data_IF_583996654275
#
_entry.id   IF_583996654275
#
_cell.length_a   1.000
_cell.length_b   1.000
_cell.length_c   1.000
_cell.angle_alpha   90.00
_cell.angle_beta   90.00
_cell.angle_gamma   90.00
#
_symmetry.space_group_name_H-M   'P 1'
#
loop_
_entity.id
_entity.type
_entity.pdbx_description
1 polymer ?
#
# COMPACT_ATOMS: atom_id res chain seq x y z
N UNK A 1 16.91 4.04 -9.50
CA UNK A 1 15.48 4.64 -8.75
C UNK A 1 15.46 4.23 -7.54
N UNK A 2 15.57 4.76 -6.37
CA UNK A 2 15.88 4.35 -4.43
C UNK A 2 15.30 3.23 -4.52
N UNK A 3 15.43 2.40 -3.89
CA UNK A 3 14.37 1.28 -3.28
C UNK A 3 13.89 1.95 -2.11
N UNK A 4 14.42 2.82 -1.21
CA UNK A 4 14.22 3.64 -0.45
C UNK A 4 12.42 3.99 -0.48
N UNK A 5 12.06 4.11 -1.93
CA UNK A 5 10.54 4.77 -2.08
C UNK A 5 9.64 3.59 -2.16
N UNK A 6 10.48 2.63 -2.18
CA UNK A 6 9.33 1.46 -2.33
C UNK A 6 9.49 0.76 -1.00
N UNK A 7 10.33 -0.07 -0.57
CA UNK A 7 10.60 -0.74 0.66
C UNK A 7 10.89 -0.05 1.55
N UNK A 8 11.55 0.93 1.72
CA UNK A 8 11.45 1.92 3.23
C UNK A 8 12.85 1.84 3.43
N UNK A 9 13.44 2.58 4.76
CA UNK A 9 14.62 3.09 4.92
C UNK A 9 15.06 2.03 6.20
N UNK A 10 13.84 1.99 7.39
CA UNK A 10 14.07 1.60 8.46
C UNK A 10 13.59 0.16 8.38
N UNK A 11 14.14 -0.74 9.61
CA UNK A 11 13.51 -1.84 9.79
C UNK A 11 11.91 -2.02 9.88
N UNK A 12 11.62 -1.06 10.82
CA UNK A 12 9.79 -0.99 10.68
C UNK A 12 9.36 -0.83 9.01
N UNK A 13 9.86 -0.01 8.28
CA UNK A 13 9.31 0.36 7.14
C UNK A 13 9.22 -0.95 5.83
N UNK A 14 10.81 -1.41 6.00
CA UNK A 14 10.65 -3.00 5.46
C UNK A 14 9.59 -3.47 6.05
N UNK A 15 9.40 -4.16 7.76
CA UNK A 15 8.04 -4.85 8.44
C UNK A 15 6.95 -4.86 7.23
N UNK A 16 6.50 -3.35 7.57
CA UNK A 16 5.29 -3.07 6.65
C UNK A 16 4.89 -3.30 5.56
N UNK A 17 6.46 -3.29 4.61
CA UNK A 17 6.08 -3.69 3.16
C UNK A 17 6.01 -5.13 2.98
N UNK A 18 6.86 -5.85 4.17
CA UNK A 18 6.36 -7.65 4.10
C UNK A 18 5.35 -7.87 4.72
N UNK A 19 4.63 -7.41 5.64
CA UNK A 19 3.29 -7.43 6.18
C UNK A 19 2.65 -7.00 4.70
N UNK A 20 2.55 -5.80 4.26
CA UNK A 20 1.66 -6.01 3.30
C UNK A 20 1.39 -6.24 2.54
N UNK A 21 2.01 -7.21 2.01
CA UNK A 21 2.84 -8.33 0.56
C UNK A 21 1.77 -9.30 1.45
N UNK A 22 2.43 -9.86 2.58
CA UNK A 22 2.04 -11.17 3.08
C UNK A 22 0.33 -11.00 3.48
N UNK A 23 -0.11 -10.01 3.85
CA UNK A 23 -1.86 -9.69 3.65
C UNK A 23 -2.52 -9.69 2.54
N UNK A 24 -2.09 -8.99 1.74
CA UNK A 24 -2.47 -8.79 0.31
C UNK A 24 -2.89 -10.62 -0.43
N UNK A 25 -1.41 -11.46 -0.12
CA UNK A 25 -1.55 -12.74 -0.72
C UNK A 25 -2.44 -13.54 -0.27
N UNK A 26 -2.64 -13.27 0.89
CA UNK A 26 -3.42 -13.74 2.43
C UNK A 26 -5.19 -13.55 1.98
N UNK A 27 -5.33 -12.59 1.84
CA UNK A 27 -6.41 -12.19 1.27
C UNK A 27 -6.90 -12.91 -0.37
N UNK A 28 -5.95 -12.82 -1.21
CA UNK A 28 -6.45 -13.40 -2.35
C UNK A 28 -6.59 -14.95 -2.67
N UNK A 29 -5.29 -15.13 -1.48
CA UNK A 29 -5.50 -16.68 -1.72
C UNK A 29 -6.72 -17.36 -1.35
N UNK A 30 -7.82 -16.68 -0.20
CA UNK A 30 -8.97 -17.36 -0.49
C UNK A 30 -9.35 -17.82 -1.96
N UNK A 31 -9.39 -17.77 -3.06
CA UNK A 31 -9.19 -18.27 -4.37
C UNK A 31 -8.26 -19.64 -4.65
N UNK A 32 -7.28 -19.60 -3.71
CA UNK A 32 -6.73 -21.03 -4.03
C UNK A 32 -6.89 -21.93 -3.27
N UNK A 33 -7.96 -22.02 -2.13
CA UNK A 33 -8.53 -22.38 -1.58
C UNK A 33 -9.62 -23.54 -2.69
N UNK A 34 -10.42 -22.80 -3.37
CA UNK A 34 -11.12 -23.26 -4.60
C UNK A 34 -10.30 -24.05 -5.72
N UNK A 35 -9.19 -23.68 -6.00
CA UNK A 35 -8.50 -24.38 -6.75
C UNK A 35 -7.98 -26.10 -6.18
N UNK A 36 -7.78 -25.94 -4.95
CA UNK A 36 -6.84 -27.26 -4.35
C UNK A 36 -8.40 -28.66 -3.50
N UNK A 37 -9.66 -28.06 -3.75
CA UNK A 37 -10.51 -29.16 -3.78
C UNK A 37 -11.15 -28.36 -1.94
N UNK A 38 -12.66 -29.04 -1.47
CA UNK A 38 -13.09 -28.89 -0.28
C UNK A 38 -12.74 -29.16 0.84
N UNK A 39 -11.76 -28.16 1.31
CA UNK A 39 -10.92 -28.62 2.93
C UNK A 39 -10.36 -27.86 3.26
N UNK A 40 -9.39 -27.22 2.36
CA UNK A 40 -8.69 -26.38 2.15
C UNK A 40 -8.55 -25.14 2.84
N UNK A 41 -9.54 -24.43 3.91
CA UNK A 41 -10.02 -23.61 4.58
C UNK A 41 -11.44 -23.08 4.17
N UNK A 42 -12.42 -22.59 4.66
CA UNK A 42 -13.87 -22.07 4.24
C UNK A 42 -13.80 -21.09 3.99
N UNK A 43 -13.47 -20.42 2.40
CA UNK A 43 -13.09 -19.37 1.85
C UNK A 43 -13.98 -18.04 1.66
N UNK A 44 -15.37 -18.72 1.95
CA UNK A 44 -16.47 -17.89 1.90
C UNK A 44 -17.00 -17.06 3.20
N UNK A 45 -16.52 -17.68 4.49
CA UNK A 45 -16.94 -16.60 5.09
C UNK A 45 -15.38 -15.89 6.01
N UNK A 46 -14.37 -16.35 5.41
CA UNK A 46 -12.94 -15.28 6.48
C UNK A 46 -12.81 -14.20 5.67
N UNK A 47 -13.33 -13.70 4.68
CA UNK A 47 -13.67 -12.64 4.04
C UNK A 47 -14.06 -11.50 5.49
N UNK A 48 -15.29 -11.58 6.07
CA UNK A 48 -16.25 -10.94 7.28
C UNK A 48 -14.61 -10.38 8.69
N UNK A 49 -13.92 -11.69 8.31
CA UNK A 49 -12.76 -11.81 9.54
C UNK A 49 -11.61 -11.20 9.00
N UNK A 50 -11.30 -11.03 7.73
CA UNK A 50 -9.67 -11.02 6.95
C UNK A 50 -9.86 -9.60 6.69
N UNK A 51 -11.14 -8.99 6.29
CA UNK A 51 -11.26 -7.61 5.79
C UNK A 51 -11.38 -6.36 6.71
N UNK A 52 -11.79 -6.54 7.94
CA UNK A 52 -11.19 -6.01 8.79
C UNK A 52 -10.42 -5.74 9.83
N UNK A 53 -9.42 -7.07 9.66
CA UNK A 53 -8.00 -7.43 9.77
C UNK A 53 -7.40 -6.31 9.10
N UNK A 54 -7.13 -6.77 7.69
CA UNK A 54 -6.46 -6.27 6.95
C UNK A 54 -6.95 -4.13 7.01
N UNK A 55 -8.20 -4.22 7.12
CA UNK A 55 -8.31 -2.78 6.93
C UNK A 55 -7.95 -1.57 8.95
N UNK A 56 -7.54 -2.83 9.65
CA UNK A 56 -6.90 -2.40 10.64
C UNK A 56 -5.60 -2.22 10.70
N UNK A 57 -4.97 -3.39 10.30
CA UNK A 57 -3.69 -2.82 9.59
C UNK A 57 -2.90 -1.90 9.30
N UNK A 58 -4.17 -1.74 8.14
CA UNK A 58 -3.63 -0.32 7.19
C UNK A 58 -3.78 0.87 8.31
N UNK A 59 -5.13 1.26 9.29
CA UNK A 59 -5.12 2.51 9.90
C UNK A 59 -3.80 2.37 11.32
N UNK A 60 -3.45 1.18 11.67
CA UNK A 60 -2.37 0.89 13.00
C UNK A 60 -0.89 1.69 12.21
N UNK A 61 -0.91 0.98 11.06
CA UNK A 61 0.61 1.03 10.30
C UNK A 61 0.94 2.21 9.63
N UNK A 62 0.25 3.00 9.31
CA UNK A 62 0.18 4.45 8.41
C UNK A 62 -0.81 5.42 8.94
N UNK A 63 -1.93 5.22 9.16
CA UNK A 63 -2.87 6.30 9.97
C UNK A 63 -3.17 7.62 8.43
N UNK A 64 -3.72 8.49 9.69
CA UNK A 64 -4.41 9.39 8.60
C UNK A 64 -5.32 9.24 7.74
N UNK A 65 -5.85 10.04 6.59
CA UNK A 65 -6.70 10.35 6.29
C UNK A 65 -6.73 9.20 4.84
N UNK A 66 -5.75 8.82 3.90
CA UNK A 66 -5.35 8.25 2.83
C UNK A 66 -5.09 7.04 3.36
N UNK A 67 -4.96 6.21 4.51
CA UNK A 67 -4.61 5.20 5.21
C UNK A 67 -6.54 4.73 5.33
N UNK A 68 -7.14 5.64 5.90
CA UNK A 68 -8.98 5.46 5.85
C UNK A 68 -9.63 4.88 4.47
N UNK A 69 -8.84 5.36 3.44
CA UNK A 69 -9.49 5.77 2.22
C UNK A 69 -8.98 4.00 1.81
N UNK A 70 -7.56 3.78 1.58
CA UNK A 70 -7.37 2.66 1.16
C UNK A 70 -7.74 1.43 2.42
N UNK A 71 -7.83 1.42 3.68
CA UNK A 71 -8.44 0.42 4.63
C UNK A 71 -10.00 0.10 4.48
N UNK A 72 -10.97 0.84 3.51
CA UNK A 72 -12.16 0.93 3.59
C UNK A 72 -12.15 0.14 2.08
N UNK A 73 -11.43 0.89 0.73
CA UNK A 73 -11.29 0.10 0.14
C UNK A 73 -10.78 -1.09 0.10
N UNK A 74 -9.79 -1.44 0.47
CA UNK A 74 -9.70 -2.90 0.33
C UNK A 74 -10.30 -4.14 1.07
N UNK A 75 -11.09 -3.66 2.37
CA UNK A 75 -12.01 -4.23 2.68
C UNK A 75 -12.99 -4.36 2.19
N UNK A 76 -13.64 -3.41 1.07
CA UNK A 76 -14.45 -3.85 0.15
C UNK A 76 -14.15 -4.63 -0.73
N UNK A 77 -13.47 -4.59 -1.58
CA UNK A 77 -12.14 -5.28 -2.44
C UNK A 77 -12.07 -7.11 -1.89
N UNK A 78 -11.91 -7.02 -0.49
CA UNK A 78 -12.07 -8.56 0.25
C UNK A 78 -13.48 -9.22 -0.19
N UNK A 79 -14.30 -8.54 0.41
CA UNK A 79 -15.94 -8.62 0.93
C UNK A 79 -16.54 -9.24 -0.48
N UNK A 80 -16.01 -8.25 -2.44
CA UNK A 80 -16.40 -8.74 -3.29
C UNK A 80 -15.97 -9.68 -3.73
N UNK A 81 -16.45 -11.09 -4.24
CA UNK A 81 -15.37 -11.94 -4.97
C UNK A 81 -15.06 -11.45 -6.32
N UNK A 82 -13.71 -11.90 -6.83
CA UNK A 82 -13.59 -11.53 -7.91
C UNK A 82 -12.88 -10.05 -7.81
N UNK A 83 -13.02 -9.62 -6.94
CA UNK A 83 -12.14 -8.06 -7.05
C UNK A 83 -11.08 -8.07 -6.24
N UNK A 84 -11.06 -8.88 -5.18
CA UNK A 84 -9.53 -9.31 -4.54
C UNK A 84 -8.54 -10.09 -5.02
N UNK A 85 -8.48 -9.22 -6.25
CA UNK A 85 -7.05 -9.10 -7.63
C UNK A 85 -6.05 -8.02 -6.83
N UNK A 86 -6.73 -6.81 -6.39
CA UNK A 86 -5.65 -5.66 -6.44
C UNK A 86 -4.68 -5.90 -5.31
N UNK A 87 -3.86 -5.79 -5.10
CA UNK A 87 -2.81 -5.62 -3.56
C UNK A 87 -3.25 -4.12 -3.01
N UNK A 88 -3.97 -4.01 -2.58
CA UNK A 88 -4.18 -2.82 -1.59
C UNK A 88 -3.22 -2.15 -0.97
N UNK A 89 -2.96 -3.69 0.43
CA UNK A 89 -2.24 -2.94 1.37
C UNK A 89 -0.56 -2.38 0.64
N UNK A 90 -0.23 -3.53 -0.19
CA UNK A 90 1.30 -3.42 -1.13
C UNK A 90 0.75 -1.78 -1.99
N UNK A 91 0.22 -1.47 -2.26
CA UNK A 91 -0.04 -0.23 -3.15
C UNK A 91 0.15 1.10 -2.29
N UNK A 92 -0.79 1.04 -1.00
CA UNK A 92 -0.84 1.97 0.08
C UNK A 92 0.86 2.12 0.95
N UNK A 93 1.57 0.94 0.81
CA UNK A 93 2.84 1.26 1.45
C UNK A 93 3.70 1.84 0.14
N UNK A 94 3.43 1.55 -0.51
CA UNK A 94 4.70 2.06 -1.87
C UNK A 94 4.18 3.34 -2.10
N UNK A 95 2.86 3.73 -2.24
CA UNK A 95 2.64 5.23 -2.12
C UNK A 95 3.02 6.03 -0.99
N UNK A 96 3.07 5.50 0.67
CA UNK A 96 3.57 6.28 1.47
C UNK A 96 4.85 5.86 1.83
N UNK A 97 5.42 5.34 0.99
CA UNK A 97 6.98 5.36 1.10
C UNK A 97 7.79 6.63 0.23
N UNK A 98 7.11 6.68 -1.18
CA UNK A 98 7.16 7.74 -1.94
C UNK A 98 6.52 8.68 -1.23
N UNK A 99 5.93 9.04 -0.80
CA UNK A 99 5.21 10.43 -0.49
C UNK A 99 6.66 10.99 1.19
N UNK A 100 6.98 9.84 1.78
CA UNK A 100 8.13 10.09 3.19
C UNK A 100 9.50 10.30 2.47
N UNK A 101 9.73 9.43 1.44
CA UNK A 101 10.97 9.22 0.81
C UNK A 101 11.10 10.35 -0.50
N UNK A 102 10.18 11.40 -1.08
CA UNK A 102 10.39 12.23 -2.14
C UNK A 102 11.61 13.27 -1.50
N UNK A 103 12.32 12.32 -2.74
CA UNK A 103 13.82 13.68 -2.55
C UNK A 103 13.17 15.22 -2.94
N UNK A 104 13.58 16.23 -2.16
CA UNK A 104 12.98 17.39 -2.25
C UNK A 104 14.71 17.85 -3.18
N UNK A 105 14.09 18.83 -4.22
CA UNK A 105 15.12 18.90 -5.29
C UNK A 105 16.37 19.81 -4.01
N UNK A 106 17.54 19.76 -4.24
CA UNK A 106 18.49 20.42 -2.96
C UNK A 106 17.95 21.96 -3.96
N UNK A 107 17.74 23.18 -2.31
CA UNK A 107 17.38 24.58 -2.25
C UNK A 107 17.60 25.32 -3.39
N UNK A 108 19.60 25.17 -3.95
CA UNK A 108 20.02 25.67 -4.80
C UNK A 108 19.66 25.29 -5.86
N UNK A 109 19.56 24.36 -6.10
CA UNK A 109 18.87 24.19 -7.68
C UNK A 109 17.66 24.97 -8.22
N UNK A 110 16.59 24.74 -7.19
CA UNK A 110 15.29 25.22 -6.93
C UNK A 110 15.84 26.77 -7.83
N UNK A 111 16.40 27.54 -6.39
CA UNK A 111 17.09 28.75 -6.89
C UNK A 111 17.07 29.05 -8.12
N UNK A 112 18.39 28.19 -8.80
CA UNK A 112 18.99 28.50 -9.65
C UNK A 112 18.12 28.21 -11.44
N UNK A 113 17.33 27.53 -11.07
CA UNK A 113 15.91 27.41 -12.16
C UNK A 113 15.02 28.60 -12.15
N UNK A 114 14.77 28.80 -10.61
CA UNK A 114 13.37 30.15 -11.07
C UNK A 114 14.64 31.35 -11.20
N UNK A 115 15.61 31.72 -10.79
CA UNK A 115 16.47 32.57 -11.99
C UNK A 115 16.51 32.60 -12.84
N UNK A 116 16.71 31.35 -13.67
CA UNK A 116 16.98 31.14 -15.31
C UNK A 116 15.47 31.37 -15.80
N UNK A 117 13.95 31.03 -14.66
CA UNK A 117 12.86 31.33 -15.18
C UNK A 117 12.52 32.88 -15.90
N UNK A 118 12.88 33.60 -14.33
CA UNK A 118 12.90 34.86 -14.09
C UNK A 118 13.63 35.80 -15.37
N UNK A 119 14.85 35.53 -15.25
CA UNK A 119 15.59 35.57 -16.72
C UNK A 119 15.28 35.72 -17.64
N UNK A 120 14.77 35.11 -18.31
CA UNK A 120 13.70 34.27 -19.46
C UNK A 120 12.15 34.93 -20.19
N UNK A 121 11.57 35.60 -18.74
CA UNK A 121 10.33 36.84 -19.12
C UNK A 121 10.44 38.29 -19.15
N UNK A 122 12.05 38.55 -18.90
CA UNK A 122 12.13 39.90 -19.05
C UNK A 122 12.81 40.16 -20.23
#
# INVERSE_FOLDING_TARGET
MNLDRIIGRTAWDRLRFVASVLLDALGSASYIGYLFGPGAIPAEGSDVVFAPIQAAWLLMAYGGRDAKAAAIFGAVEELLPATDIVPTCTIHHVWAMRKKYATKAPEEEVKEIDAKVRDARD
#
